data_IF_768149523619
#
_entry.id   IF_768149523619
#
_cell.length_a   1.000
_cell.length_b   1.000
_cell.length_c   1.000
_cell.angle_alpha   90.00
_cell.angle_beta   90.00
_cell.angle_gamma   90.00
#
_symmetry.space_group_name_H-M   'P 1'
#
loop_
_entity.id
_entity.type
_entity.pdbx_description
1 polymer ?
#
# COMPACT_ATOMS: atom_id res chain seq x y z
N UNK A 1 1.94 11.55 -12.92
CA UNK A 1 2.48 10.70 -12.03
C UNK A 1 1.41 10.59 -10.93
N UNK A 2 1.38 9.48 -9.80
CA UNK A 2 0.56 9.66 -9.07
C UNK A 2 0.33 10.69 -7.93
N UNK A 3 -1.17 10.73 -7.71
CA UNK A 3 -1.44 11.59 -6.60
C UNK A 3 -2.39 10.79 -5.40
N UNK A 4 -2.46 11.77 -4.33
CA UNK A 4 -3.26 11.12 -3.17
C UNK A 4 -4.72 10.89 -3.71
N UNK A 5 -5.20 11.45 -4.47
CA UNK A 5 -6.47 11.01 -5.64
C UNK A 5 -6.21 9.27 -5.70
N UNK A 6 -5.11 8.71 -6.99
CA UNK A 6 -5.02 8.05 -7.52
C UNK A 6 -5.39 7.06 -6.04
N UNK A 7 -4.62 7.45 -5.15
CA UNK A 7 -4.46 6.40 -3.77
C UNK A 7 -6.37 5.82 -3.10
N UNK A 8 -7.10 6.86 -3.20
CA UNK A 8 -7.78 6.91 -2.63
C UNK A 8 -8.78 6.35 -3.76
N UNK A 9 -8.73 6.41 -5.20
CA UNK A 9 -9.06 5.85 -6.30
C UNK A 9 -9.44 4.14 -6.24
N UNK A 10 -8.03 3.68 -6.01
CA UNK A 10 -7.54 2.47 -5.76
C UNK A 10 -7.92 1.42 -4.41
N UNK A 11 -7.76 2.45 -3.26
CA UNK A 11 -8.25 1.96 -2.03
C UNK A 11 -9.11 2.17 -1.92
N UNK A 12 -10.52 2.41 -2.45
CA UNK A 12 -11.68 2.64 -2.19
C UNK A 12 -12.40 1.66 -3.05
N UNK A 13 -11.52 1.42 -4.44
CA UNK A 13 -12.08 0.13 -5.37
C UNK A 13 -11.75 -1.16 -4.20
N UNK A 14 -11.29 -1.60 -3.48
CA UNK A 14 -10.91 -2.32 -3.12
C UNK A 14 -12.31 -2.99 -1.97
N UNK A 15 -12.47 -3.94 -1.73
CA UNK A 15 -13.81 -5.02 -1.48
C UNK A 15 -14.07 -4.16 0.13
N UNK A 16 -14.75 -4.03 1.23
CA UNK A 16 -15.04 -2.93 2.31
C UNK A 16 -14.38 -2.14 2.61
N UNK A 17 -13.67 -1.34 1.49
CA UNK A 17 -12.80 -0.50 2.41
C UNK A 17 -13.57 0.72 2.67
N UNK A 18 -12.71 1.28 3.07
CA UNK A 18 -13.37 3.06 3.43
C UNK A 18 -12.37 3.92 3.51
N UNK A 19 -12.66 5.38 4.09
CA UNK A 19 -11.76 6.18 4.20
C UNK A 19 -12.46 7.10 5.07
N UNK A 20 -11.59 7.31 6.37
CA UNK A 20 -11.72 8.08 7.74
C UNK A 20 -10.96 9.15 7.80
N UNK A 21 -11.08 10.28 8.24
CA UNK A 21 -10.03 11.52 8.21
C UNK A 21 -9.98 11.29 9.64
N UNK A 22 -8.98 11.32 9.95
CA UNK A 22 -8.43 11.15 11.74
C UNK A 22 -7.29 12.38 11.78
N UNK A 23 -7.62 13.37 12.83
CA UNK A 23 -6.99 13.62 13.25
C UNK A 23 -6.92 15.36 12.59
N UNK A 24 -7.95 15.35 11.73
CA UNK A 24 -8.50 16.43 10.98
C UNK A 24 -7.63 16.57 9.63
N UNK A 25 -6.56 15.80 9.40
CA UNK A 25 -6.10 15.97 8.38
C UNK A 25 -5.39 14.63 7.48
N UNK A 26 -5.22 13.58 8.59
CA UNK A 26 -5.41 12.15 7.75
C UNK A 26 -5.92 11.50 7.34
N UNK A 27 -5.77 11.32 6.11
CA UNK A 27 -6.91 10.21 5.25
C UNK A 27 -6.15 8.87 6.01
N UNK A 28 -7.62 8.09 6.64
CA UNK A 28 -6.65 6.95 6.31
C UNK A 28 -7.38 5.85 6.14
N UNK A 29 -6.99 4.96 4.75
CA UNK A 29 -7.99 4.56 4.60
C UNK A 29 -7.82 2.57 5.27
N UNK A 30 -8.92 1.99 5.28
CA UNK A 30 -9.16 1.00 6.04
C UNK A 30 -10.28 -0.30 5.19
N UNK A 31 -10.23 -1.28 5.64
CA UNK A 31 -11.01 -2.39 5.55
C UNK A 31 -11.68 -2.82 6.68
N UNK A 32 -12.78 -2.28 6.89
CA UNK A 32 -13.68 -2.55 8.24
C UNK A 32 -12.68 -1.68 8.95
N UNK A 33 -12.34 -1.87 10.40
CA UNK A 33 -11.74 -0.84 11.56
C UNK A 33 -10.54 -0.65 11.21
N UNK A 34 -9.71 -1.86 10.13
CA UNK A 34 -7.95 -1.54 10.08
C UNK A 34 -7.79 -1.10 8.97
N UNK A 35 -6.68 -0.24 9.19
CA UNK A 35 -5.99 0.58 8.58
C UNK A 35 -4.60 -0.02 7.95
N UNK A 36 -4.83 0.47 6.60
CA UNK A 36 -3.77 -0.59 5.43
C UNK A 36 -2.85 0.92 5.02
N UNK A 37 -3.34 2.21 5.20
CA UNK A 37 -2.86 3.11 4.30
C UNK A 37 -3.35 4.43 4.61
N UNK A 38 -2.32 5.19 4.86
CA UNK A 38 -2.11 6.34 5.71
C UNK A 38 -1.63 7.99 5.02
N UNK A 39 -2.63 8.66 4.48
CA UNK A 39 -1.84 10.02 4.07
C UNK A 39 -1.57 10.98 5.33
N UNK A 40 -0.51 11.59 5.14
CA UNK A 40 -0.04 12.67 6.39
C UNK A 40 -0.47 13.98 5.62
N UNK A 41 -0.23 15.46 6.61
CA UNK A 41 -0.29 16.49 6.05
C UNK A 41 -0.45 16.79 4.78
N UNK A 42 0.70 16.65 4.16
CA UNK A 42 1.53 16.68 2.97
C UNK A 42 0.91 15.52 1.96
N UNK A 43 0.23 16.47 1.02
CA UNK A 43 -0.37 14.80 -0.33
C UNK A 43 0.44 14.48 -0.62
N UNK A 44 1.28 14.43 -1.05
CA UNK A 44 2.87 14.25 -1.47
C UNK A 44 3.28 12.61 -1.29
N UNK A 45 3.16 12.40 0.05
CA UNK A 45 3.41 11.10 0.74
C UNK A 45 2.42 10.17 1.40
N UNK A 46 2.43 9.14 1.13
CA UNK A 46 1.39 7.62 1.52
C UNK A 46 2.39 7.05 2.53
N UNK A 47 1.92 6.09 3.63
CA UNK A 47 2.28 5.10 4.26
C UNK A 47 1.45 4.00 3.96
N UNK A 48 1.62 3.16 3.79
CA UNK A 48 1.30 1.35 3.66
C UNK A 48 1.65 0.60 4.27
N UNK A 49 0.93 -0.35 4.29
CA UNK A 49 1.59 -1.52 5.16
C UNK A 49 1.87 -2.19 4.41
N UNK A 50 3.06 -3.07 4.72
CA UNK A 50 3.69 -3.94 4.46
C UNK A 50 4.34 -4.97 5.37
N UNK A 51 5.05 -6.07 4.81
CA UNK A 51 6.10 -6.64 5.80
C UNK A 51 7.01 -5.96 5.69
N UNK A 52 7.96 -6.61 6.80
CA UNK A 52 9.26 -6.23 6.89
C UNK A 52 10.41 -6.27 5.80
N UNK A 53 10.07 -7.59 5.63
CA UNK A 53 10.79 -8.03 3.71
C UNK A 53 10.73 -7.38 3.36
N UNK A 54 9.36 -7.03 2.48
CA UNK A 54 9.18 -5.91 1.52
C UNK A 54 9.30 -4.60 2.06
N UNK A 55 9.50 -4.32 2.90
CA UNK A 55 10.16 -2.62 3.49
C UNK A 55 11.36 -2.61 3.08
N UNK A 56 12.03 -3.46 3.52
CA UNK A 56 13.39 -3.72 3.36
C UNK A 56 14.17 -3.44 1.85
N UNK A 57 13.32 -4.56 1.24
CA UNK A 57 13.63 -4.84 0.03
C UNK A 57 12.90 -2.95 -1.02
N UNK A 58 12.16 -2.55 -1.04
CA UNK A 58 12.01 -1.59 -1.59
C UNK A 58 12.97 -0.25 -0.99
N UNK A 59 13.37 -0.37 -0.18
CA UNK A 59 14.00 0.76 0.40
C UNK A 59 15.45 0.37 -0.07
N UNK A 60 15.95 -0.94 -0.43
CA UNK A 60 17.36 -0.76 -0.66
C UNK A 60 17.06 -0.77 -2.36
N UNK A 61 16.06 -1.15 -3.11
CA UNK A 61 15.77 -0.97 -4.45
C UNK A 61 15.74 0.40 -4.67
N UNK A 62 14.97 1.88 -3.94
CA UNK A 62 14.63 2.59 -4.35
C UNK A 62 14.92 3.76 -2.85
N UNK A 63 16.06 4.26 -2.63
CA UNK A 63 15.58 4.88 -1.17
C UNK A 63 15.27 6.43 -1.60
N UNK A 64 14.80 6.75 -2.54
CA UNK A 64 14.43 7.76 -3.04
C UNK A 64 12.59 7.85 -3.03
N UNK A 65 12.12 6.82 -3.10
CA UNK A 65 10.92 6.60 -3.21
C UNK A 65 10.68 6.28 -2.46
N UNK A 66 11.15 5.30 -1.51
CA UNK A 66 10.93 4.45 -0.35
C UNK A 66 11.40 4.72 0.50
N UNK A 67 10.74 4.93 2.44
CA UNK A 67 11.21 5.11 3.26
C UNK A 67 10.60 4.15 4.44
N UNK A 68 10.96 4.10 5.89
CA UNK A 68 10.47 3.27 6.64
C UNK A 68 9.83 4.61 7.46
N UNK A 69 8.50 3.80 7.49
CA UNK A 69 7.42 5.10 8.48
C UNK A 69 7.71 5.19 9.67
N UNK A 70 7.16 6.81 10.01
CA UNK A 70 7.53 6.75 11.37
C UNK A 70 6.48 5.98 12.00
N UNK A 71 6.87 5.92 13.23
CA UNK A 71 6.24 5.32 14.61
C UNK A 71 6.03 3.76 13.93
N UNK A 72 5.10 3.33 13.15
CA UNK A 72 4.97 1.92 12.24
C UNK A 72 5.97 1.10 11.09
N UNK A 73 6.61 2.43 11.07
CA UNK A 73 7.95 1.50 10.68
C UNK A 73 8.31 0.48 10.98
N UNK A 74 8.49 0.41 12.19
CA UNK A 74 9.22 -1.20 13.07
C UNK A 74 8.21 -2.26 13.03
N UNK A 75 6.80 -2.16 12.22
CA UNK A 75 5.84 -3.13 11.89
C UNK A 75 5.97 -3.41 10.29
N UNK A 76 6.63 -2.38 9.66
CA UNK A 76 6.74 -2.96 8.24
C UNK A 76 6.34 -2.34 6.75
N UNK A 77 5.51 -1.15 7.75
CA UNK A 77 5.33 0.00 6.84
C UNK A 77 6.26 0.70 6.36
N UNK A 78 5.66 1.52 4.81
CA UNK A 78 6.80 2.42 4.29
C UNK A 78 6.28 2.91 4.05
N UNK A 79 6.72 4.36 3.47
CA UNK A 79 6.33 6.07 2.68
C UNK A 79 6.98 5.73 1.81
N UNK A 80 5.74 6.22 0.84
CA UNK A 80 6.65 6.50 -0.37
C UNK A 80 6.02 7.44 -0.86
N UNK A 81 6.90 8.23 -1.99
CA UNK A 81 6.72 9.81 -2.24
C UNK A 81 5.87 9.41 -3.66
N UNK A 82 4.66 9.98 -3.43
CA UNK A 82 3.83 9.68 -4.86
C UNK A 82 4.64 10.41 -5.88
N UNK A 83 5.61 11.41 -5.89
CA UNK A 83 5.96 12.12 -6.97
C UNK A 83 7.42 11.54 -7.96
N UNK A 84 7.45 10.05 -7.57
CA UNK A 84 8.56 9.12 -7.97
C UNK A 84 8.19 8.22 -8.03
N UNK A 85 6.97 7.23 -7.47
CA UNK A 85 6.75 6.03 -7.53
C UNK A 85 5.97 5.53 -9.01
N UNK A 86 6.00 4.25 -9.41
CA UNK A 86 5.54 4.28 -10.49
C UNK A 86 4.19 4.14 -10.16
N UNK A 87 2.95 4.47 -10.95
CA UNK A 87 1.36 3.82 -10.84
C UNK A 87 1.17 2.28 -10.64
N UNK A 88 2.11 1.72 -11.13
CA UNK A 88 1.48 0.38 -11.52
C UNK A 88 2.09 -0.51 -9.74
N UNK A 89 3.37 -0.15 -9.50
CA UNK A 89 3.96 -0.17 -8.20
C UNK A 89 3.22 0.32 -7.12
N UNK A 90 2.42 1.32 -7.31
CA UNK A 90 1.80 2.14 -6.01
C UNK A 90 0.41 0.97 -5.68
N UNK A 91 -0.07 0.82 -7.20
CA UNK A 91 -1.25 -0.45 -7.02
C UNK A 91 -1.17 -1.49 -6.29
N UNK A 92 0.07 -2.13 -6.55
CA UNK A 92 0.53 -3.05 -6.26
C UNK A 92 1.01 -3.18 -4.59
N UNK A 93 1.35 -2.15 -4.40
CA UNK A 93 1.65 -1.79 -2.67
C UNK A 93 0.29 -1.88 -2.23
N UNK A 94 -0.44 -0.71 -2.47
CA UNK A 94 -1.92 -0.75 -1.71
C UNK A 94 -2.69 -2.21 -1.84
N UNK A 95 -2.53 -2.90 -3.03
CA UNK A 95 -3.38 -4.12 -2.76
C UNK A 95 -2.69 -5.22 -1.59
N UNK A 96 -1.43 -4.67 -1.83
CA UNK A 96 -0.69 -5.54 -0.80
C UNK A 96 -1.10 -5.62 0.44
N UNK A 97 -0.96 -3.99 1.24
CA UNK A 97 -1.11 -3.61 2.20
C UNK A 97 -2.74 -4.12 2.68
N UNK A 98 -4.10 -3.97 1.60
CA UNK A 98 -5.00 -3.94 2.08
C UNK A 98 -5.37 -5.97 2.48
N UNK A 99 -4.48 -6.66 1.57
CA UNK A 99 -4.38 -8.11 1.96
C UNK A 99 -3.43 -8.54 3.34
N UNK A 100 -3.20 -7.57 3.45
CA UNK A 100 -2.32 -7.92 5.21
C UNK A 100 -2.71 -7.91 6.03
N UNK A 101 -4.50 -6.86 5.66
CA UNK A 101 -4.91 -6.03 6.95
C UNK A 101 -6.55 -6.82 6.69
N UNK A 102 -7.12 -7.10 5.60
CA UNK A 102 -8.46 -7.89 5.21
C UNK A 102 -8.08 -9.49 5.84
N UNK A 103 -9.76 -9.34 6.54
CA UNK A 103 -9.74 -10.68 6.63
C UNK A 103 -9.40 -11.70 5.90
N UNK A 104 -8.93 -12.82 6.26
CA UNK A 104 -8.72 -13.93 4.90
C UNK A 104 -9.42 -14.68 3.80
N UNK A 105 -10.76 -14.49 4.54
CA UNK A 105 -12.10 -14.92 3.60
C UNK A 105 -12.08 -13.79 2.86
N UNK A 106 -11.86 -12.83 3.00
CA UNK A 106 -12.35 -11.01 2.37
C UNK A 106 -11.05 -11.32 1.26
N UNK A 107 -9.90 -11.39 1.75
CA UNK A 107 -8.54 -11.21 0.68
C UNK A 107 -8.78 -12.64 -0.12
N UNK A 108 -9.20 -13.46 -0.10
CA UNK A 108 -9.49 -14.56 -1.04
C UNK A 108 -10.30 -14.59 -1.81
N UNK A 109 -11.75 -13.46 -1.76
CA UNK A 109 -12.38 -12.78 -3.03
C UNK A 109 -11.28 -12.44 -4.60
N UNK A 110 -10.37 -11.96 -3.95
CA UNK A 110 -9.61 -11.07 -4.96
C UNK A 110 -8.69 -12.21 -5.58
N UNK A 111 -8.35 -12.06 -6.89
CA UNK A 111 -7.15 -13.19 -7.36
C UNK A 111 -5.50 -12.53 -7.28
N UNK A 112 -4.73 -13.35 -7.27
CA UNK A 112 -3.86 -12.83 -6.95
C UNK A 112 -3.01 -12.14 -8.02
N UNK A 113 -2.23 -11.16 -8.36
CA UNK A 113 -1.64 -10.17 -8.89
C UNK A 113 -1.28 -10.97 -10.28
N UNK A 114 -1.56 -10.73 -11.18
CA UNK A 114 -0.72 -11.66 -12.15
C UNK A 114 0.47 -11.19 -12.36
N UNK A 115 1.42 -9.89 -12.31
CA UNK A 115 2.62 -9.81 -11.65
C UNK A 115 3.64 -10.56 -11.00
N UNK A 116 2.39 -10.85 -9.73
CA UNK A 116 2.99 -11.71 -8.76
C UNK A 116 2.97 -13.17 -9.01
N UNK A 117 2.07 -13.77 -9.89
CA UNK A 117 2.11 -14.95 -10.40
C UNK A 117 2.94 -15.41 -11.32
N UNK A 118 3.32 -14.34 -12.33
CA UNK A 118 4.16 -14.60 -13.34
C UNK A 118 6.07 -14.47 -12.93
N UNK A 119 6.27 -13.78 -12.11
CA UNK A 119 7.58 -14.05 -11.65
C UNK A 119 8.24 -15.37 -11.20
N UNK A 120 7.24 -15.68 -11.75
CA UNK A 120 7.66 -16.16 -11.77
C UNK A 120 8.06 -17.00 -12.68
N UNK A 121 7.90 -16.94 -12.23
CA UNK A 121 8.32 -17.74 -13.45
C UNK A 121 8.60 -18.15 -13.46
N UNK A 122 8.12 -18.12 -13.68
CA UNK A 122 8.23 -18.67 -14.27
C UNK A 122 8.06 -19.09 -14.83
N UNK A 123 8.44 -19.52 -14.77
CA UNK A 123 8.43 -19.88 -15.57
C UNK A 123 8.09 -20.54 -15.60
N UNK A 124 7.33 -20.90 -15.70
CA UNK A 124 7.14 -20.75 -15.92
C UNK A 124 6.84 -20.94 -15.81
N UNK A 125 6.32 -20.55 -15.53
CA UNK A 125 6.23 -20.51 -15.96
C UNK A 125 6.45 -20.96 -15.84
#
# INVERSE_FOLDING_TARGET
MPTLEDVRRISLGLPESNEILTWGTDATFRVGARIFAISGESADRVSIKASLAAQAELIDLDPLTFGRAAYVGRFGWVTVDLARVDPEVLAGLVLDGWRLTAPKRLAATLPAPPLRANRSPIPGE
#
